data_IF_082799126695
#
_entry.id   IF_082799126695
#
_cell.length_a   1.000
_cell.length_b   1.000
_cell.length_c   1.000
_cell.angle_alpha   90.00
_cell.angle_beta   90.00
_cell.angle_gamma   90.00
#
_symmetry.space_group_name_H-M   'P 1'
#
loop_
_entity.id
_entity.type
_entity.pdbx_description
1 polymer ?
#
# COMPACT_ATOMS: atom_id res chain seq x y z
N UNK A 1 -14.76 -8.22 19.52
CA UNK A 1 -14.18 -9.20 19.21
C UNK A 1 -14.63 -10.69 19.46
N UNK A 2 -14.22 -12.07 18.42
CA UNK A 2 -14.67 -12.98 18.86
C UNK A 2 -13.95 -13.90 20.06
N UNK A 3 -14.71 -14.78 21.21
CA UNK A 3 -13.61 -15.17 22.05
C UNK A 3 -13.01 -16.32 21.68
N UNK A 4 -13.10 -17.09 20.57
CA UNK A 4 -12.69 -18.30 20.14
C UNK A 4 -12.18 -18.60 18.71
N UNK A 5 -10.35 -18.87 18.35
CA UNK A 5 -10.59 -18.41 17.22
C UNK A 5 -11.29 -19.25 16.38
N UNK A 6 -10.86 -18.68 14.85
CA UNK A 6 -11.83 -19.24 13.89
C UNK A 6 -11.22 -20.59 13.30
N UNK A 7 -12.06 -21.24 12.99
CA UNK A 7 -11.72 -22.72 11.96
C UNK A 7 -10.74 -22.73 11.31
N UNK A 8 -9.70 -23.64 11.33
CA UNK A 8 -8.47 -23.76 10.44
C UNK A 8 -8.87 -25.30 9.25
N UNK A 9 -9.05 -25.24 8.53
CA UNK A 9 -9.27 -25.84 7.54
C UNK A 9 -8.01 -27.11 7.44
N UNK A 10 -8.19 -28.65 7.78
CA UNK A 10 -6.87 -29.62 7.59
C UNK A 10 -5.77 -29.00 8.66
N UNK A 11 -4.51 -28.03 8.41
CA UNK A 11 -3.93 -27.42 9.12
C UNK A 11 -4.47 -27.05 10.55
N UNK A 12 -4.16 -27.43 11.83
CA UNK A 12 -4.21 -27.70 12.94
C UNK A 12 -2.65 -27.08 13.52
N UNK A 13 -1.94 -27.38 13.64
CA UNK A 13 -0.48 -26.73 14.28
C UNK A 13 0.63 -26.64 12.94
N UNK A 14 0.91 -25.52 13.18
CA UNK A 14 1.77 -24.41 12.53
C UNK A 14 2.98 -24.58 13.21
N UNK A 15 4.64 -25.11 12.77
CA UNK A 15 5.94 -24.50 13.33
C UNK A 15 6.57 -24.22 12.03
N UNK A 16 7.35 -23.25 12.68
CA UNK A 16 8.57 -22.58 11.98
C UNK A 16 9.45 -23.34 11.69
N UNK A 17 9.99 -23.56 10.68
CA UNK A 17 11.81 -24.01 10.74
C UNK A 17 13.32 -23.23 10.75
N UNK A 18 13.65 -23.42 11.95
CA UNK A 18 15.00 -23.08 11.88
C UNK A 18 16.39 -23.67 11.51
N UNK A 19 17.15 -23.16 11.25
CA UNK A 19 18.42 -23.55 10.01
C UNK A 19 19.42 -22.46 10.61
N UNK A 20 20.37 -23.25 10.93
CA UNK A 20 21.80 -22.19 11.20
C UNK A 20 22.37 -22.38 9.57
N UNK A 21 22.68 -23.89 9.57
CA UNK A 21 23.33 -24.25 8.31
C UNK A 21 22.73 -24.36 7.00
N UNK A 22 23.04 -23.50 6.29
CA UNK A 22 22.11 -23.22 5.22
C UNK A 22 22.43 -24.07 4.10
N UNK A 23 21.38 -24.59 3.22
CA UNK A 23 22.07 -25.23 1.32
C UNK A 23 22.09 -24.20 0.71
N UNK A 24 22.85 -23.60 0.05
CA UNK A 24 23.07 -22.62 -1.29
C UNK A 24 22.74 -23.16 -2.40
N UNK A 25 22.87 -24.59 -2.44
CA UNK A 25 22.52 -25.58 -3.53
C UNK A 25 20.56 -25.19 -3.49
N UNK A 26 20.18 -24.53 -4.10
CA UNK A 26 18.97 -24.38 -4.60
C UNK A 26 19.05 -24.48 -6.35
N UNK A 27 18.11 -24.96 -6.93
CA UNK A 27 17.56 -24.82 -8.34
C UNK A 27 17.65 -23.34 -8.70
N UNK A 28 16.78 -22.52 -7.91
CA UNK A 28 16.91 -20.90 -8.76
C UNK A 28 16.42 -20.21 -7.42
N UNK A 29 16.91 -19.01 -7.11
CA UNK A 29 16.13 -17.81 -6.08
C UNK A 29 16.29 -18.59 -4.66
N UNK A 30 15.79 -17.89 -3.77
CA UNK A 30 15.28 -17.73 -2.38
C UNK A 30 16.68 -16.56 -1.92
N UNK A 31 16.71 -16.68 -0.48
CA UNK A 31 17.69 -16.04 0.45
C UNK A 31 17.96 -16.71 1.58
N UNK A 32 19.48 -16.21 1.78
CA UNK A 32 19.31 -16.82 3.61
C UNK A 32 18.75 -16.32 4.65
N UNK A 33 17.99 -15.22 4.58
CA UNK A 33 16.47 -15.12 5.11
C UNK A 33 15.19 -16.09 4.96
N UNK A 34 15.26 -16.08 4.40
CA UNK A 34 14.13 -17.19 3.46
C UNK A 34 14.22 -18.79 4.31
N UNK A 35 15.87 -19.25 3.81
CA UNK A 35 16.21 -20.27 4.19
C UNK A 35 16.70 -21.34 3.04
N UNK A 36 17.08 -20.40 1.67
CA UNK A 36 16.94 -21.39 0.47
C UNK A 36 16.14 -22.88 0.29
N UNK A 37 14.70 -22.67 0.50
CA UNK A 37 14.36 -24.35 0.30
C UNK A 37 14.48 -24.39 -1.03
N UNK A 38 14.64 -26.00 -1.62
CA UNK A 38 14.58 -26.34 -2.92
C UNK A 38 12.68 -26.14 -3.49
N UNK A 39 13.03 -26.38 -4.61
CA UNK A 39 11.82 -26.45 -5.40
C UNK A 39 10.92 -27.97 -4.75
N UNK A 40 11.19 -29.24 -4.53
CA UNK A 40 11.05 -30.66 -3.83
C UNK A 40 10.70 -30.01 -2.75
N UNK A 41 11.01 -28.96 -1.44
CA UNK A 41 10.22 -28.52 -0.17
C UNK A 41 9.28 -27.08 -0.36
N UNK A 42 9.19 -26.50 -1.32
CA UNK A 42 8.04 -25.95 -2.12
C UNK A 42 7.05 -26.96 -2.48
N UNK A 43 7.05 -27.62 -3.19
CA UNK A 43 6.23 -28.48 -3.28
C UNK A 43 5.53 -29.04 -2.47
N UNK A 44 6.39 -29.67 -1.25
CA UNK A 44 5.65 -30.52 -0.14
C UNK A 44 4.92 -29.22 0.82
N UNK A 45 5.27 -28.20 0.87
CA UNK A 45 4.84 -27.28 1.53
C UNK A 45 3.15 -26.79 0.92
N UNK A 46 2.96 -26.44 0.07
CA UNK A 46 1.27 -26.90 -0.52
C UNK A 46 0.76 -28.66 -0.28
N UNK A 47 1.37 -29.70 0.17
CA UNK A 47 0.57 -30.59 0.53
C UNK A 47 0.14 -30.76 1.86
N UNK A 48 -1.12 -30.15 1.65
CA UNK A 48 -1.60 -29.16 3.79
C UNK A 48 -1.69 -30.87 4.55
N UNK A 49 -0.99 -30.53 5.33
CA UNK A 49 -1.36 -32.01 6.81
C UNK A 49 -1.47 -31.40 7.86
N UNK A 50 -2.06 -32.25 8.56
CA UNK A 50 -2.90 -31.48 9.89
C UNK A 50 -1.84 -30.84 10.67
N UNK A 51 -0.38 -31.48 10.47
CA UNK A 51 0.80 -30.59 11.48
C UNK A 51 1.86 -30.38 10.37
N UNK A 52 2.33 -29.17 10.27
CA UNK A 52 3.46 -28.76 9.45
C UNK A 52 4.45 -27.68 9.93
N UNK A 53 5.49 -27.81 9.34
CA UNK A 53 6.80 -27.26 9.60
C UNK A 53 6.87 -26.61 8.56
N UNK A 54 7.38 -25.46 8.19
CA UNK A 54 7.63 -24.57 7.20
C UNK A 54 8.55 -23.62 7.15
N UNK A 55 9.37 -23.14 5.94
CA UNK A 55 10.34 -21.94 6.01
C UNK A 55 9.16 -20.86 6.15
N UNK A 56 9.37 -20.08 6.61
CA UNK A 56 8.66 -18.69 6.64
C UNK A 56 9.83 -17.74 7.34
N UNK A 57 10.84 -17.33 6.21
CA UNK A 57 11.49 -16.45 6.42
C UNK A 57 12.06 -16.66 8.37
N UNK A 58 13.00 -15.30 9.05
CA UNK A 58 13.80 -16.01 10.28
C UNK A 58 14.20 -16.84 10.55
N UNK A 59 14.91 -17.59 9.26
CA UNK A 59 15.47 -19.22 9.86
C UNK A 59 16.26 -19.61 10.33
N UNK A 60 17.15 -18.32 10.82
CA UNK A 60 18.06 -18.11 11.85
C UNK A 60 18.39 -17.25 12.82
N UNK A 61 18.89 -17.03 14.25
CA UNK A 61 18.30 -16.03 14.70
C UNK A 61 17.66 -16.86 15.88
N UNK A 62 17.74 -16.78 17.34
CA UNK A 62 16.88 -17.24 18.29
C UNK A 62 15.26 -17.19 18.40
N UNK A 63 15.18 -16.11 17.49
CA UNK A 63 13.76 -15.44 17.71
C UNK A 63 13.82 -14.56 16.27
N UNK A 64 12.13 -14.05 15.65
CA UNK A 64 11.87 -13.50 14.55
C UNK A 64 12.53 -12.00 15.07
N UNK A 65 13.26 -11.41 14.57
CA UNK A 65 14.07 -9.94 14.54
C UNK A 65 14.83 -9.76 15.88
N UNK A 66 15.90 -11.13 16.11
CA UNK A 66 17.00 -11.10 16.72
C UNK A 66 18.25 -12.27 16.12
N UNK A 67 19.34 -11.54 15.31
CA UNK A 67 20.18 -12.32 14.89
C UNK A 67 19.81 -13.10 13.05
N UNK A 68 18.86 -12.53 12.83
CA UNK A 68 17.98 -13.28 11.64
C UNK A 68 18.68 -12.54 10.16
N UNK A 69 19.26 -11.37 10.19
CA UNK A 69 19.55 -10.88 8.98
C UNK A 69 18.03 -9.45 8.79
N UNK A 70 17.16 -9.44 10.08
CA UNK A 70 16.20 -8.46 9.88
C UNK A 70 15.93 -7.90 11.54
N UNK A 71 17.16 -7.35 11.61
CA UNK A 71 17.21 -7.38 12.95
C UNK A 71 16.41 -6.33 13.97
N UNK A 72 16.04 -6.48 15.24
CA UNK A 72 14.61 -5.21 16.02
C UNK A 72 15.72 -5.12 17.00
N UNK A 73 15.43 -3.93 17.45
CA UNK A 73 15.98 -3.43 19.21
C UNK A 73 15.09 -4.41 20.07
N UNK A 74 16.15 -5.12 20.88
CA UNK A 74 15.56 -6.01 22.07
C UNK A 74 14.34 -4.75 22.97
N UNK A 75 13.92 -3.34 22.79
CA UNK A 75 13.13 -3.16 23.31
C UNK A 75 11.55 -3.22 22.59
N UNK A 76 11.81 -3.11 20.98
CA UNK A 76 10.76 -3.08 20.00
C UNK A 76 10.87 -4.93 20.48
N UNK A 77 11.68 -5.37 20.54
CA UNK A 77 11.11 -7.20 20.32
C UNK A 77 9.70 -7.82 21.52
N UNK A 78 10.51 -6.96 22.91
CA UNK A 78 9.83 -7.35 24.02
C UNK A 78 7.97 -6.52 23.58
N UNK A 79 8.52 -5.21 23.63
CA UNK A 79 7.09 -4.54 23.09
C UNK A 79 6.38 -5.13 21.64
N UNK A 80 6.62 -5.87 21.31
CA UNK A 80 5.88 -6.71 20.18
C UNK A 80 5.24 -7.73 20.83
N UNK A 81 5.66 -8.47 21.54
CA UNK A 81 5.33 -9.34 22.09
C UNK A 81 4.15 -9.46 23.40
N UNK A 82 4.37 -8.46 23.68
CA UNK A 82 3.44 -7.74 24.73
C UNK A 82 2.19 -7.68 23.72
N UNK A 83 1.88 -7.56 22.69
CA UNK A 83 0.78 -6.67 21.66
C UNK A 83 -0.26 -7.76 21.95
N UNK A 84 -1.64 -7.46 22.67
CA UNK A 84 -2.27 -8.58 22.40
C UNK A 84 -3.53 -8.72 21.35
N UNK A 85 -4.46 -9.33 20.79
CA UNK A 85 -5.13 -8.81 20.37
C UNK A 85 -5.08 -8.14 18.88
N UNK A 86 -4.83 -7.01 18.81
CA UNK A 86 -4.73 -6.80 17.32
C UNK A 86 -3.95 -6.00 17.40
N UNK A 87 -3.12 -5.68 15.89
CA UNK A 87 -2.07 -4.97 15.58
C UNK A 87 -2.27 -4.15 14.20
N UNK A 88 -2.12 -2.82 14.00
CA UNK A 88 -2.21 -2.53 12.48
C UNK A 88 -0.46 -2.29 12.34
N UNK A 89 0.28 -2.62 11.16
CA UNK A 89 1.32 -2.73 10.59
C UNK A 89 1.35 -1.50 9.36
N UNK A 90 2.61 -1.12 9.00
CA UNK A 90 2.80 -0.63 8.37
C UNK A 90 4.72 -0.85 7.78
N UNK A 91 4.91 -0.10 6.97
CA UNK A 91 6.32 0.10 6.52
C UNK A 91 6.43 1.27 5.60
N UNK A 92 7.73 1.88 5.99
CA UNK A 92 8.66 2.89 5.27
C UNK A 92 10.07 2.89 4.87
N UNK A 93 10.63 2.31 3.53
CA UNK A 93 11.70 2.26 3.48
C UNK A 93 12.75 2.98 2.65
N UNK A 94 13.55 3.16 2.82
CA UNK A 94 14.37 4.34 1.81
C UNK A 94 13.76 5.68 2.03
N UNK A 95 12.91 5.52 3.01
CA UNK A 95 12.55 7.62 3.37
C UNK A 95 11.09 7.48 2.22
N UNK A 96 10.27 6.36 1.41
CA UNK A 96 9.96 6.37 0.05
C UNK A 96 8.52 7.81 0.27
N UNK A 97 8.19 6.94 1.64
CA UNK A 97 6.59 8.03 1.88
C UNK A 97 6.68 8.86 2.86
N UNK A 98 5.65 9.29 3.68
CA UNK A 98 5.44 10.28 4.57
C UNK A 98 4.96 9.22 5.60
N UNK A 99 5.26 9.63 6.57
CA UNK A 99 4.09 8.54 7.66
C UNK A 99 2.78 9.48 7.54
N UNK A 100 2.01 8.87 7.08
CA UNK A 100 0.42 9.28 7.53
C UNK A 100 -0.08 8.88 9.13
N UNK A 101 -0.36 9.66 9.41
CA UNK A 101 -1.40 10.07 11.16
C UNK A 101 -2.70 8.72 10.81
N UNK A 102 -3.32 7.77 11.58
CA UNK A 102 -4.38 7.16 11.34
C UNK A 102 -5.57 8.25 12.14
N UNK A 103 -6.58 8.49 11.20
CA UNK A 103 -7.71 9.33 11.87
C UNK A 103 -8.87 8.30 12.08
N UNK A 104 -9.80 9.28 13.05
CA UNK A 104 -11.12 8.29 13.53
C UNK A 104 -10.90 6.81 14.42
N UNK A 105 -9.57 6.78 15.17
CA UNK A 105 -9.04 5.56 16.07
C UNK A 105 -10.16 6.19 17.36
N UNK A 106 -11.12 5.26 17.70
CA UNK A 106 -11.30 5.25 18.78
C UNK A 106 -10.53 5.62 20.27
N UNK A 107 -10.66 6.09 21.58
CA UNK A 107 -10.21 5.97 22.25
C UNK A 107 -9.74 4.76 23.17
N UNK A 108 -10.93 3.49 22.84
CA UNK A 108 -10.58 2.17 23.28
C UNK A 108 -9.49 1.47 22.41
N UNK A 109 -9.37 1.97 20.85
CA UNK A 109 -8.62 1.49 20.14
C UNK A 109 -7.38 1.80 20.24
N UNK A 110 -6.95 2.98 20.70
CA UNK A 110 -5.82 3.63 21.43
C UNK A 110 -5.27 2.51 22.03
N UNK A 111 -5.80 2.48 23.23
CA UNK A 111 -5.81 1.68 24.49
C UNK A 111 -5.26 0.36 24.23
N UNK A 112 -6.06 -0.48 23.28
CA UNK A 112 -6.72 -2.09 22.51
C UNK A 112 -5.49 -2.72 21.05
N UNK A 113 -5.63 -1.28 20.43
CA UNK A 113 -4.79 -1.57 19.36
C UNK A 113 -3.70 -0.95 19.42
N UNK A 114 -2.34 -2.42 18.90
CA UNK A 114 -0.97 -1.80 18.63
C UNK A 114 -0.84 -1.12 17.57
N UNK A 115 -0.10 0.02 17.04
CA UNK A 115 0.10 0.60 16.22
C UNK A 115 1.37 0.19 15.76
N UNK A 116 2.50 -0.08 14.63
CA UNK A 116 3.75 -0.26 14.64
C UNK A 116 4.29 0.07 12.80
N UNK A 117 5.01 0.80 12.68
CA UNK A 117 5.75 1.69 11.89
C UNK A 117 7.27 1.24 11.78
N UNK A 118 7.37 0.00 10.76
CA UNK A 118 8.52 -0.86 10.33
C UNK A 118 9.42 0.11 8.80
N UNK A 119 10.40 0.88 9.65
CA UNK A 119 11.62 1.77 9.38
C UNK A 119 12.41 1.33 8.99
N UNK A 120 13.49 1.52 7.83
CA UNK A 120 15.12 1.52 8.03
C UNK A 120 15.93 2.80 8.46
N UNK A 121 17.08 2.59 8.80
CA UNK A 121 17.74 3.72 9.14
C UNK A 121 18.09 5.30 8.48
N UNK A 122 18.21 4.85 6.96
CA UNK A 122 17.47 6.17 6.38
C UNK A 122 16.46 6.71 6.70
N UNK A 123 15.42 6.37 7.04
CA UNK A 123 14.20 6.79 7.14
C UNK A 123 13.92 7.33 8.80
N UNK A 124 14.24 6.76 9.53
CA UNK A 124 14.64 6.96 11.03
C UNK A 124 15.82 8.08 11.29
N UNK A 125 16.90 8.15 10.62
CA UNK A 125 17.52 9.84 10.28
C UNK A 125 16.85 10.74 9.83
N UNK A 126 16.06 10.29 8.83
CA UNK A 126 15.27 11.52 8.46
C UNK A 126 14.31 11.94 9.59
N UNK A 127 13.57 10.98 9.91
CA UNK A 127 12.47 11.36 11.08
C UNK A 127 12.83 12.13 12.43
N UNK A 128 14.09 11.84 12.70
CA UNK A 128 14.98 12.15 13.98
C UNK A 128 15.12 13.89 13.79
N UNK A 129 15.98 13.93 12.16
CA UNK A 129 16.36 15.57 12.18
C UNK A 129 15.43 16.31 11.50
N UNK A 130 14.05 16.22 10.66
CA UNK A 130 13.33 16.56 10.93
C UNK A 130 12.43 17.20 12.42
N UNK A 131 12.97 16.89 13.20
CA UNK A 131 11.77 16.56 14.49
C UNK A 131 10.36 15.99 14.23
N UNK A 132 10.49 15.27 13.33
CA UNK A 132 9.27 14.32 13.58
C UNK A 132 8.93 12.87 14.63
N UNK A 133 10.18 12.52 14.85
CA UNK A 133 10.33 11.96 15.70
C UNK A 133 10.88 12.34 17.34
N UNK A 134 10.36 12.09 18.34
CA UNK A 134 11.35 12.22 19.59
C UNK A 134 11.89 11.09 19.98
N UNK A 135 12.06 11.10 21.49
CA UNK A 135 12.89 10.42 22.20
C UNK A 135 12.03 9.14 22.44
N UNK A 136 10.86 8.87 22.15
CA UNK A 136 10.07 7.88 22.74
C UNK A 136 10.09 7.21 21.62
N UNK A 137 11.01 7.64 20.25
CA UNK A 137 10.62 5.98 19.08
C UNK A 137 8.94 6.31 18.67
N UNK A 138 8.03 7.37 18.84
CA UNK A 138 6.71 7.72 18.55
C UNK A 138 6.68 8.16 16.95
N UNK A 139 5.78 8.52 16.54
CA UNK A 139 5.08 9.61 15.57
C UNK A 139 4.03 9.63 15.27
N UNK A 140 3.03 9.86 16.20
CA UNK A 140 1.78 10.30 16.33
C UNK A 140 1.28 8.49 17.67
N UNK A 141 0.24 8.27 16.92
CA UNK A 141 -0.30 7.03 17.47
C UNK A 141 1.06 5.87 16.96
N UNK A 142 1.63 6.19 16.28
CA UNK A 142 2.80 4.86 15.20
C UNK A 142 3.59 5.18 16.35
N UNK A 143 3.97 3.54 17.10
CA UNK A 143 5.45 3.01 17.44
C UNK A 143 6.19 3.21 15.83
N UNK A 144 7.71 3.67 16.50
CA UNK A 144 8.60 2.94 14.89
C UNK A 144 9.38 2.50 15.44
N UNK A 145 9.57 1.31 14.80
CA UNK A 145 10.41 -0.35 14.78
C UNK A 145 11.30 0.19 13.53
N UNK A 146 12.90 0.37 14.30
CA UNK A 146 13.56 0.15 13.36
C UNK A 146 14.62 -1.48 12.82
N UNK A 147 14.57 -1.34 11.12
CA UNK A 147 14.67 -2.76 11.18
C UNK A 147 16.68 -2.56 10.56
N UNK A 148 17.41 -2.98 11.46
CA UNK A 148 18.91 -3.14 10.86
C UNK A 148 19.15 -4.47 10.46
N UNK A 149 19.76 -3.99 8.91
CA UNK A 149 20.45 -5.57 8.55
C UNK A 149 19.51 -5.56 7.06
N UNK A 150 18.57 -5.29 6.95
CA UNK A 150 18.03 -5.84 6.47
C UNK A 150 18.43 -6.74 4.82
N UNK A 151 17.35 -7.72 4.81
CA UNK A 151 18.25 -8.87 4.04
C UNK A 151 18.15 -8.86 2.67
N UNK A 152 17.31 -8.11 1.85
CA UNK A 152 17.55 -7.72 0.68
C UNK A 152 17.91 -6.32 0.35
N UNK A 153 18.77 -5.74 -0.92
CA UNK A 153 19.03 -4.46 -1.31
C UNK A 153 17.89 -4.04 -1.89
N UNK A 154 16.88 -4.75 -2.20
CA UNK A 154 15.46 -3.98 -2.78
C UNK A 154 14.40 -3.76 -1.34
N UNK A 155 14.30 -2.58 -1.39
CA UNK A 155 13.60 -1.81 0.10
C UNK A 155 12.39 -2.50 0.03
N UNK A 156 11.85 -2.67 -1.49
CA UNK A 156 10.34 -2.99 -1.92
C UNK A 156 10.00 -4.43 -1.47
N UNK A 157 11.34 -5.39 -1.68
CA UNK A 157 11.32 -6.41 -1.03
C UNK A 157 11.27 -6.97 0.24
N UNK A 158 12.06 -5.89 1.14
CA UNK A 158 12.13 -5.89 2.46
C UNK A 158 10.65 -5.38 3.18
N UNK A 159 10.50 -4.71 2.53
CA UNK A 159 8.71 -4.19 2.75
C UNK A 159 8.27 -5.46 2.69
N UNK A 160 8.18 -6.11 1.90
CA UNK A 160 6.91 -7.83 2.41
C UNK A 160 7.17 -8.35 3.46
N UNK A 161 8.43 -8.13 4.33
CA UNK A 161 8.65 -9.05 5.54
C UNK A 161 7.57 -8.37 6.49
N UNK A 162 7.26 -7.36 6.88
CA UNK A 162 6.06 -6.72 7.75
C UNK A 162 4.64 -6.91 7.23
N UNK A 163 5.06 -6.92 5.82
CA UNK A 163 3.41 -7.34 5.17
C UNK A 163 2.81 -8.16 5.16
N UNK A 164 3.80 -9.62 5.21
CA UNK A 164 3.52 -10.85 4.90
C UNK A 164 3.74 -11.89 6.34
N UNK A 165 4.28 -11.65 7.33
CA UNK A 165 5.12 -11.84 8.44
C UNK A 165 5.01 -11.19 9.64
N UNK A 166 3.54 -10.76 9.48
CA UNK A 166 3.21 -10.30 10.86
C UNK A 166 2.95 -10.76 12.33
N UNK A 167 2.58 -12.03 11.60
CA UNK A 167 2.11 -13.24 13.06
C UNK A 167 3.59 -13.92 13.45
N UNK A 168 4.39 -14.04 12.73
CA UNK A 168 6.14 -14.66 13.18
C UNK A 168 6.36 -13.12 13.68
N UNK A 169 5.97 -11.64 13.55
CA UNK A 169 6.94 -10.60 14.92
C UNK A 169 5.69 -10.47 15.86
N UNK A 170 4.59 -10.71 15.69
CA UNK A 170 3.63 -10.69 16.73
C UNK A 170 2.90 -11.64 17.26
N UNK A 171 3.47 -12.90 17.72
CA UNK A 171 3.27 -14.13 18.11
C UNK A 171 2.06 -14.17 18.84
N UNK A 172 1.85 -13.31 20.02
CA UNK A 172 0.21 -13.30 20.89
C UNK A 172 -0.53 -12.16 20.06
N UNK A 173 -0.18 -11.29 19.22
CA UNK A 173 -1.22 -10.70 18.37
C UNK A 173 -2.52 -11.81 17.43
N UNK A 174 -3.70 -11.51 17.59
CA UNK A 174 -4.81 -12.78 17.18
C UNK A 174 -5.03 -11.90 15.60
N UNK A 175 -5.34 -10.67 15.42
CA UNK A 175 -5.77 -10.25 14.03
C UNK A 175 -4.68 -9.13 14.00
N UNK A 176 -4.43 -9.12 12.42
CA UNK A 176 -3.24 -7.98 12.08
C UNK A 176 -4.20 -7.15 10.80
N UNK A 177 -4.08 -5.49 10.79
CA UNK A 177 -4.01 -5.13 9.65
C UNK A 177 -2.80 -4.69 9.26
N UNK A 178 -2.47 -4.97 7.69
CA UNK A 178 -1.75 -4.28 6.76
C UNK A 178 -2.15 -3.27 6.37
N UNK A 179 -1.15 -2.25 6.15
CA UNK A 179 -1.76 -0.94 5.47
C UNK A 179 0.07 -0.21 4.83
N UNK A 180 -0.34 -0.52 3.82
CA UNK A 180 1.03 0.20 2.94
C UNK A 180 1.20 1.91 3.58
N UNK A 181 2.31 2.27 3.44
CA UNK A 181 3.08 3.03 3.77
C UNK A 181 2.13 4.52 3.27
N UNK A 182 1.88 4.42 1.97
CA UNK A 182 1.44 5.76 1.13
C UNK A 182 -0.05 5.98 1.67
N UNK A 183 -0.75 4.88 2.42
CA UNK A 183 -1.82 5.20 2.99
C UNK A 183 -2.19 5.63 4.16
N UNK A 184 -3.15 6.62 4.45
CA UNK A 184 -3.78 6.90 5.88
C UNK A 184 -5.44 6.04 6.17
N UNK A 185 -4.53 5.10 6.92
CA UNK A 185 -6.01 5.01 7.84
C UNK A 185 -6.84 5.87 8.52
N UNK A 186 -8.56 5.60 7.76
CA UNK A 186 -9.49 6.78 8.53
C UNK A 186 -10.71 6.10 9.26
N UNK A 187 -10.58 5.03 9.55
CA UNK A 187 -12.00 4.08 10.02
C UNK A 187 -10.83 3.47 11.56
N UNK A 188 -11.75 2.94 12.67
CA UNK A 188 -11.41 2.31 13.11
C UNK A 188 -11.00 0.90 12.87
N UNK A 189 -9.98 0.31 13.69
CA UNK A 189 -9.35 -1.25 13.28
C UNK A 189 -10.50 -2.59 13.47
N UNK A 190 -11.63 -2.39 15.07
CA UNK A 190 -12.46 -3.11 15.09
C UNK A 190 -13.79 -3.45 13.90
N UNK A 191 -13.92 -2.09 13.37
CA UNK A 191 -15.07 -2.08 12.43
C UNK A 191 -14.47 -2.79 11.13
N UNK A 192 -13.35 -2.46 10.81
CA UNK A 192 -13.22 -3.12 9.55
C UNK A 192 -12.82 -4.91 9.76
N UNK A 193 -12.13 -5.31 10.96
CA UNK A 193 -12.59 -6.81 11.45
C UNK A 193 -13.92 -7.15 11.45
N UNK A 194 -15.01 -6.80 12.15
CA UNK A 194 -15.88 -6.60 11.81
C UNK A 194 -16.23 -6.74 10.68
N UNK A 195 -16.32 -6.28 9.77
CA UNK A 195 -16.85 -5.96 8.00
C UNK A 195 -16.20 -6.91 7.43
N UNK A 196 -14.67 -7.02 7.48
CA UNK A 196 -14.52 -8.12 6.67
C UNK A 196 -14.04 -9.25 6.84
N UNK A 197 -13.92 -9.88 8.25
CA UNK A 197 -13.70 -11.22 8.64
C UNK A 197 -14.78 -12.03 9.46
N UNK A 198 -15.38 -10.90 10.01
CA UNK A 198 -16.19 -11.00 11.56
C UNK A 198 -18.02 -11.51 10.92
N UNK A 199 -18.43 -10.26 10.20
CA UNK A 199 -19.77 -11.22 9.58
C UNK A 199 -19.32 -11.61 8.03
N UNK A 200 -17.95 -12.06 7.34
CA UNK A 200 -17.93 -12.66 6.37
C UNK A 200 -17.58 -13.98 6.99
N UNK A 201 -17.19 -14.29 8.01
CA UNK A 201 -16.97 -15.84 8.72
C UNK A 201 -15.22 -16.25 7.98
N UNK A 202 -14.79 -15.34 7.71
CA UNK A 202 -13.19 -15.26 7.43
C UNK A 202 -12.25 -15.14 8.20
N UNK A 203 -10.28 -15.39 7.70
CA UNK A 203 -10.05 -15.54 8.19
C UNK A 203 -8.89 -14.77 7.48
N UNK A 204 -9.35 -14.24 6.28
CA UNK A 204 -8.19 -13.12 5.45
C UNK A 204 -9.40 -12.79 4.74
N UNK A 205 -8.72 -11.38 4.43
CA UNK A 205 -9.88 -10.40 3.87
C UNK A 205 -8.68 -9.79 2.46
N UNK A 206 -8.71 -9.14 1.79
CA UNK A 206 -7.98 -8.56 0.91
C UNK A 206 -8.65 -8.14 -0.47
N UNK A 207 -8.54 -6.62 -0.55
CA UNK A 207 -8.96 -5.71 -2.02
C UNK A 207 -8.89 -6.80 -3.22
N UNK A 208 -9.40 -6.82 -4.40
CA UNK A 208 -9.10 -6.98 -5.47
C UNK A 208 -8.19 -5.35 -6.16
N UNK A 209 -7.25 -5.77 -7.04
CA UNK A 209 -6.78 -4.73 -7.57
C UNK A 209 -7.83 -3.88 -8.93
N UNK A 210 -7.99 -2.50 -8.83
CA UNK A 210 -9.22 -1.56 -9.33
C UNK A 210 -8.88 -1.66 -10.79
N UNK A 211 -8.46 -2.56 -11.38
CA UNK A 211 -8.07 -2.34 -12.88
C UNK A 211 -8.19 -3.53 -13.66
N UNK A 212 -6.71 -4.54 -13.20
CA UNK A 212 -6.36 -5.67 -13.79
C UNK A 212 -7.34 -6.67 -12.82
N UNK A 213 -7.43 -7.81 -12.99
CA UNK A 213 -7.96 -9.09 -12.43
C UNK A 213 -7.40 -10.38 -13.16
N UNK A 214 -6.42 -10.51 -14.19
CA UNK A 214 -5.79 -11.39 -14.41
C UNK A 214 -4.10 -11.62 -13.75
N UNK A 215 -3.62 -12.17 -13.50
CA UNK A 215 -2.15 -11.99 -13.16
C UNK A 215 -1.47 -12.13 -14.21
N UNK A 216 -1.35 -12.73 -15.96
CA UNK A 216 -1.00 -12.03 -16.95
C UNK A 216 -1.07 -11.06 -17.32
N UNK A 217 -1.86 -10.01 -17.54
CA UNK A 217 -2.38 -8.73 -17.57
C UNK A 217 -1.30 -7.79 -16.35
N UNK A 218 -1.96 -8.42 -15.29
CA UNK A 218 -0.69 -7.56 -13.99
C UNK A 218 0.62 -7.94 -14.37
N UNK A 219 1.25 -8.92 -14.69
CA UNK A 219 2.97 -9.16 -15.18
C UNK A 219 3.14 -7.73 -16.59
N UNK A 220 2.20 -8.07 -17.73
CA UNK A 220 2.86 -7.25 -18.72
C UNK A 220 2.28 -5.54 -18.02
N UNK A 221 1.75 -5.13 -17.02
CA UNK A 221 1.44 -4.05 -16.60
C UNK A 221 2.91 -3.73 -15.94
N UNK A 222 3.32 -4.51 -15.21
CA UNK A 222 4.73 -4.52 -14.34
C UNK A 222 5.73 -3.95 -15.31
N UNK A 223 6.04 -5.27 -16.15
CA UNK A 223 7.18 -4.84 -17.50
C UNK A 223 7.08 -3.48 -17.77
N UNK A 224 5.97 -2.99 -18.68
CA UNK A 224 5.60 -2.01 -19.54
C UNK A 224 5.88 -0.54 -18.32
N UNK A 225 5.47 -0.64 -16.56
CA UNK A 225 5.48 0.08 -15.85
C UNK A 225 7.19 0.03 -15.43
N UNK A 226 8.16 -0.82 -16.00
CA UNK A 226 10.16 -0.72 -15.15
C UNK A 226 9.92 -0.90 -13.85
N UNK A 227 9.16 -2.19 -13.26
CA UNK A 227 8.46 -2.62 -12.15
C UNK A 227 9.47 -3.25 -11.60
N UNK A 228 9.90 -3.85 -12.29
CA UNK A 228 10.74 -5.19 -12.35
C UNK A 228 11.36 -5.53 -13.57
N UNK A 229 12.48 -6.26 -13.18
CA UNK A 229 13.64 -6.98 -14.62
C UNK A 229 12.20 -7.66 -15.33
N UNK A 230 12.03 -7.55 -16.79
CA UNK A 230 11.05 -7.76 -17.73
C UNK A 230 11.98 -8.99 -17.91
N UNK A 231 12.89 -10.16 -17.91
CA UNK A 231 13.01 -11.36 -17.69
C UNK A 231 12.72 -12.51 -16.61
N UNK A 232 12.64 -12.19 -15.32
CA UNK A 232 12.60 -11.97 -14.61
C UNK A 232 11.12 -12.29 -14.05
N UNK A 233 10.26 -11.51 -14.33
CA UNK A 233 8.71 -11.31 -14.83
C UNK A 233 8.55 -12.61 -15.42
N UNK A 234 8.93 -12.83 -16.94
CA UNK A 234 8.47 -13.75 -17.90
C UNK A 234 8.82 -14.99 -17.13
N UNK A 235 10.17 -15.19 -16.62
CA UNK A 235 10.50 -16.42 -15.96
C UNK A 235 9.35 -17.00 -14.63
N UNK A 236 9.19 -16.02 -14.01
CA UNK A 236 7.98 -16.53 -12.89
C UNK A 236 6.63 -16.70 -13.63
N UNK A 237 6.17 -16.15 -14.63
CA UNK A 237 4.91 -16.37 -14.89
C UNK A 237 5.01 -17.27 -15.79
N UNK A 238 5.93 -17.59 -16.47
CA UNK A 238 6.13 -19.17 -17.27
C UNK A 238 6.03 -20.50 -16.42
N UNK A 239 7.22 -20.20 -15.08
CA UNK A 239 6.85 -21.46 -14.16
C UNK A 239 5.64 -21.67 -13.97
N UNK A 240 4.71 -20.58 -13.29
CA UNK A 240 3.60 -20.81 -12.58
C UNK A 240 2.50 -20.91 -13.95
N UNK A 241 2.58 -21.07 -15.18
CA UNK A 241 1.90 -21.44 -16.31
C UNK A 241 2.21 -23.06 -16.38
N UNK A 242 3.61 -23.20 -16.35
CA UNK A 242 4.10 -24.47 -16.55
C UNK A 242 3.64 -25.73 -15.24
N UNK A 243 2.99 -24.50 -13.65
CA UNK A 243 2.25 -25.69 -12.64
C UNK A 243 0.96 -25.23 -12.96
N UNK A 244 0.32 -24.75 -14.04
CA UNK A 244 -1.23 -25.09 -14.23
C UNK A 244 -2.06 -23.66 -13.92
N UNK A 245 -1.10 -22.37 -13.96
CA UNK A 245 -1.82 -20.99 -14.00
C UNK A 245 -2.45 -20.81 -14.75
N UNK A 246 -4.00 -20.83 -15.26
CA UNK A 246 -4.48 -20.41 -16.46
C UNK A 246 -5.08 -18.98 -15.86
N UNK A 247 -5.56 -18.17 -17.43
CA UNK A 247 -5.53 -16.67 -16.82
C UNK A 247 -7.24 -16.80 -16.38
N UNK A 248 -7.63 -16.07 -15.39
CA UNK A 248 -9.42 -15.80 -14.60
C UNK A 248 -10.05 -15.44 -15.58
N UNK A 249 -10.83 -16.68 -15.05
CA UNK A 249 -12.29 -16.63 -15.70
C UNK A 249 -13.36 -16.87 -14.48
N UNK A 250 -14.64 -16.34 -14.56
CA UNK A 250 -15.54 -16.30 -13.65
C UNK A 250 -15.95 -17.83 -13.05
N UNK A 251 -14.82 -19.17 -13.93
CA UNK A 251 -15.15 -20.33 -12.93
C UNK A 251 -14.53 -20.58 -12.14
N UNK A 252 -13.42 -19.21 -11.71
CA UNK A 252 -12.47 -19.26 -10.34
C UNK A 252 -13.61 -18.94 -9.09
N UNK A 253 -14.85 -18.12 -9.39
CA UNK A 253 -16.05 -17.84 -8.18
C UNK A 253 -16.01 -18.74 -7.15
N UNK A 254 -16.02 -17.96 -5.93
CA UNK A 254 -16.43 -16.89 -5.57
C UNK A 254 -15.15 -15.69 -5.67
N UNK A 255 -14.22 -16.27 -5.94
CA UNK A 255 -12.81 -15.50 -5.74
C UNK A 255 -12.97 -14.57 -7.07
N UNK A 256 -13.05 -12.97 -7.17
CA UNK A 256 -13.62 -11.91 -8.62
C UNK A 256 -12.56 -11.77 -9.04
N UNK A 257 -11.53 -12.37 -8.73
CA UNK A 257 -9.86 -11.55 -9.18
C UNK A 257 -8.93 -12.62 -8.76
N UNK A 258 -7.59 -12.60 -9.68
CA UNK A 258 -6.16 -13.26 -9.54
C UNK A 258 -5.19 -12.22 -8.38
N UNK A 259 -5.81 -10.57 -8.92
CA UNK A 259 -4.78 -10.04 -8.97
C UNK A 259 -5.27 -8.94 -7.49
N UNK A 260 -4.66 -9.06 -6.49
CA UNK A 260 -5.13 -8.38 -5.32
C UNK A 260 -4.24 -6.75 -5.32
N UNK A 261 -5.19 -5.85 -5.38
CA UNK A 261 -4.43 -4.54 -4.74
C UNK A 261 -3.25 -4.67 -3.84
N UNK A 262 -3.39 -5.62 -2.87
CA UNK A 262 -2.40 -5.65 -1.90
C UNK A 262 -1.99 -4.50 -0.98
N UNK A 263 -2.59 -3.77 -0.63
CA UNK A 263 -2.15 -2.56 -0.35
C UNK A 263 -2.49 -2.44 1.16
N UNK A 264 -3.50 -3.61 1.52
CA UNK A 264 -4.46 -3.21 2.83
C UNK A 264 -4.86 -5.16 2.85
N UNK A 265 -4.19 -5.26 4.15
CA UNK A 265 -4.22 -7.33 4.23
C UNK A 265 -5.20 -7.09 5.40
N UNK A 266 -6.79 -7.92 5.63
CA UNK A 266 -7.05 -7.93 7.11
C UNK A 266 -7.20 -9.22 7.70
N UNK A 267 -6.26 -10.30 8.61
CA UNK A 267 -6.31 -11.41 8.79
C UNK A 267 -6.34 -11.49 10.34
N UNK A 268 -6.49 -13.00 10.59
CA UNK A 268 -6.86 -13.45 12.01
C UNK A 268 -5.73 -14.46 11.73
N UNK A 269 -4.96 -14.58 12.83
CA UNK A 269 -3.92 -15.51 12.67
C UNK A 269 -4.16 -16.41 12.91
N UNK A 270 -4.64 -17.67 12.05
CA UNK A 270 -4.87 -19.57 12.75
C UNK A 270 -3.78 -20.00 11.86
N UNK A 271 -4.04 -20.89 11.99
CA UNK A 271 -2.96 -22.31 11.28
C UNK A 271 -2.33 -21.74 9.68
N UNK A 272 -4.35 -22.11 8.63
CA UNK A 272 -3.98 -21.60 7.73
C UNK A 272 -3.81 -20.71 6.97
N UNK A 273 -4.37 -19.17 7.02
CA UNK A 273 -4.27 -17.68 7.14
C UNK A 273 -2.41 -17.35 7.34
N UNK A 274 -1.78 -18.09 8.65
CA UNK A 274 -0.39 -18.22 8.68
C UNK A 274 0.09 -18.76 7.46
N UNK A 275 -0.03 -20.06 7.38
CA UNK A 275 0.69 -20.84 5.82
C UNK A 275 0.18 -20.22 4.65
N UNK A 276 -0.83 -19.66 4.75
CA UNK A 276 -1.18 -18.86 3.38
C UNK A 276 -0.16 -17.55 3.03
N UNK A 277 0.45 -16.91 4.07
CA UNK A 277 1.43 -16.03 4.12
C UNK A 277 2.68 -16.19 4.02
N UNK A 278 3.30 -17.17 4.90
CA UNK A 278 4.61 -17.54 4.49
C UNK A 278 4.39 -18.50 2.73
N UNK A 279 3.92 -19.17 2.68
CA UNK A 279 3.76 -19.54 1.20
C UNK A 279 3.82 -18.43 0.50
N UNK A 280 2.88 -17.45 0.84
CA UNK A 280 3.02 -16.20 -0.39
C UNK A 280 4.49 -15.91 -0.21
N UNK A 281 4.84 -15.25 0.66
CA UNK A 281 6.22 -14.88 1.15
C UNK A 281 7.44 -15.51 0.17
N UNK A 282 7.35 -17.16 0.45
CA UNK A 282 8.52 -17.98 -0.31
C UNK A 282 8.23 -17.13 -1.86
N UNK A 283 7.18 -17.34 -2.64
CA UNK A 283 6.80 -16.93 -3.40
C UNK A 283 8.06 -15.31 -3.97
N UNK A 284 7.24 -14.57 -3.20
CA UNK A 284 7.78 -13.42 -3.51
C UNK A 284 9.73 -13.32 -2.83
N UNK A 285 10.04 -13.94 -2.17
CA UNK A 285 11.41 -14.41 -1.92
C UNK A 285 12.47 -14.92 -3.07
N UNK A 286 11.57 -16.11 -3.38
CA UNK A 286 12.02 -16.77 -5.11
C UNK A 286 12.18 -16.20 -6.11
N UNK A 287 10.95 -15.43 -6.38
CA UNK A 287 10.77 -15.15 -7.42
C UNK A 287 11.32 -13.84 -7.52
N UNK A 288 10.83 -12.98 -7.93
CA UNK A 288 10.15 -11.28 -7.77
C UNK A 288 9.46 -10.80 -6.65
N UNK A 289 9.93 -9.43 -6.16
CA UNK A 289 9.20 -8.44 -5.16
C UNK A 289 7.66 -7.85 -5.27
N UNK A 290 7.41 -8.57 -6.23
CA UNK A 290 5.39 -8.07 -6.94
C UNK A 290 4.82 -9.36 -6.75
N UNK A 291 4.76 -8.94 -5.45
CA UNK A 291 3.68 -9.82 -4.96
C UNK A 291 2.16 -10.08 -5.36
N UNK A 292 1.58 -9.52 -5.90
CA UNK A 292 0.43 -9.32 -7.09
C UNK A 292 0.43 -11.25 -7.99
N UNK A 293 1.75 -10.76 -8.37
CA UNK A 293 1.66 -11.90 -9.74
C UNK A 293 1.83 -13.40 -8.56
N UNK A 294 2.53 -13.61 -7.33
CA UNK A 294 2.54 -14.83 -6.93
C UNK A 294 0.91 -14.88 -6.16
N UNK A 295 0.26 -13.85 -5.75
CA UNK A 295 -0.90 -14.22 -5.16
C UNK A 295 -1.90 -15.47 -5.65
N UNK A 296 -2.14 -15.28 -6.96
CA UNK A 296 -3.47 -16.34 -7.18
C UNK A 296 -2.78 -17.85 -6.99
N UNK A 297 -1.65 -18.44 -7.30
CA UNK A 297 -0.68 -19.51 -7.31
C UNK A 297 -1.33 -19.64 -5.77
N UNK A 298 -0.44 -18.84 -5.30
CA UNK A 298 -0.79 -19.52 -3.39
C UNK A 298 -2.26 -20.09 -3.21
N UNK A 299 -2.90 -18.96 -3.32
CA UNK A 299 -4.45 -19.07 -2.78
C UNK A 299 -5.02 -20.35 -3.72
N UNK A 300 -4.54 -20.67 -5.19
CA UNK A 300 -5.32 -21.78 -5.86
C UNK A 300 -4.95 -22.60 -4.79
N UNK A 301 -3.68 -23.38 -4.99
CA UNK A 301 -2.79 -24.74 -4.33
C UNK A 301 -3.46 -24.71 -3.05
N UNK A 302 -3.51 -23.63 -1.88
CA UNK A 302 -4.19 -24.01 -0.82
C UNK A 302 -5.52 -24.27 -0.90
N UNK A 303 -6.46 -24.23 -1.71
CA UNK A 303 -7.80 -23.56 -2.00
C UNK A 303 -8.21 -25.39 -2.10
N UNK A 304 -7.29 -25.53 -3.45
CA UNK A 304 -7.72 -26.67 -3.97
C UNK A 304 -7.10 -28.47 -2.83
N UNK A 305 -6.72 -27.65 -2.07
CA UNK A 305 -6.15 -28.61 -0.59
C UNK A 305 -6.99 -28.64 0.75
N UNK A 306 -7.58 -27.58 0.49
CA UNK A 306 -8.39 -27.42 2.01
C UNK A 306 -9.30 -26.16 1.68
N UNK A 307 -10.36 -26.73 0.96
CA UNK A 307 -11.48 -25.28 0.59
C UNK A 307 -11.36 -24.38 1.32
N UNK A 308 -10.59 -24.23 1.63
CA UNK A 308 -10.20 -22.45 2.43
C UNK A 308 -10.13 -21.54 1.73
N UNK A 309 -11.02 -20.00 1.50
CA UNK A 309 -10.81 -18.93 0.70
C UNK A 309 -10.93 -17.84 1.45
N UNK A 310 -10.70 -16.93 0.76
CA UNK A 310 -10.47 -15.40 0.95
C UNK A 310 -11.53 -14.52 0.98
N UNK A 311 -11.79 -13.94 2.03
CA UNK A 311 -12.40 -12.52 1.46
C UNK A 311 -12.38 -11.32 0.55
N UNK A 312 -12.48 -11.56 -0.94
CA UNK A 312 -12.46 -10.72 -1.67
C UNK A 312 -12.69 -9.93 -1.74
N UNK A 313 -12.81 -8.26 -1.67
CA UNK A 313 -14.17 -7.33 -1.69
C UNK A 313 -13.22 -6.51 -2.77
N UNK A 314 -14.29 -5.37 -2.83
CA UNK A 314 -13.90 -4.12 -3.84
C UNK A 314 -12.77 -3.30 -3.41
N UNK A 315 -12.17 -2.52 -4.61
CA UNK A 315 -11.62 -1.67 -4.50
C UNK A 315 -12.02 -0.65 -3.60
N UNK A 316 -13.29 -0.24 -4.09
CA UNK A 316 -14.41 0.71 -4.13
C UNK A 316 -14.51 0.91 -2.07
N UNK A 317 -14.67 -0.66 -1.60
CA UNK A 317 -15.13 -0.45 -0.41
C UNK A 317 -13.52 -0.37 0.57
N UNK A 318 -12.02 -1.19 -0.05
CA UNK A 318 -10.90 -0.32 0.34
C UNK A 318 -11.36 1.30 0.70
N UNK A 319 -11.33 1.89 -0.05
CA UNK A 319 -11.23 3.71 -0.15
C UNK A 319 -12.04 3.77 0.79
N UNK A 320 -13.34 3.43 1.45
CA UNK A 320 -14.16 3.66 2.40
C UNK A 320 -13.49 3.80 4.11
N UNK A 321 -12.34 3.14 4.24
CA UNK A 321 -11.08 3.30 5.05
C UNK A 321 -10.31 3.21 4.73
N UNK A 322 -9.54 3.76 3.76
CA UNK A 322 -8.13 4.06 3.66
C UNK A 322 -8.36 5.28 2.48
N UNK A 323 -7.23 6.36 2.48
CA UNK A 323 -7.38 7.03 1.54
C UNK A 323 -5.77 7.10 1.50
N UNK A 324 -5.52 7.45 -0.22
CA UNK A 324 -4.30 7.46 -0.76
C UNK A 324 -3.40 8.44 -0.56
N UNK A 325 -2.63 8.81 -0.15
CA UNK A 325 -1.53 10.14 -0.36
C UNK A 325 -0.66 9.85 -1.57
N UNK A 326 0.00 11.04 -2.03
CA UNK A 326 1.19 11.03 -2.65
C UNK A 326 2.25 10.40 -2.12
N UNK A 327 3.22 9.85 -3.14
CA UNK A 327 4.50 9.91 -2.60
C UNK A 327 5.39 10.72 -2.26
N UNK A 328 6.57 10.60 -1.33
CA UNK A 328 7.15 12.04 -0.80
C UNK A 328 7.69 12.27 -1.88
N UNK A 329 8.43 11.79 -3.07
CA UNK A 329 9.08 12.21 -4.58
C UNK A 329 8.03 13.37 -4.90
N UNK A 330 6.48 12.57 -5.17
CA UNK A 330 5.62 14.06 -5.79
C UNK A 330 5.42 14.78 -4.95
N UNK A 331 5.52 14.83 -3.63
CA UNK A 331 5.21 16.18 -2.93
C UNK A 331 5.90 17.00 -2.52
N UNK A 332 7.38 16.72 -3.20
CA UNK A 332 8.61 17.61 -3.01
C UNK A 332 8.62 18.16 -4.44
N UNK A 333 8.23 17.88 -5.40
CA UNK A 333 7.50 18.36 -6.78
C UNK A 333 6.16 18.78 -6.98
N UNK A 334 5.28 19.05 -5.83
CA UNK A 334 3.91 19.67 -6.17
C UNK A 334 4.75 21.10 -5.64
N UNK A 335 4.03 21.75 -6.65
CA UNK A 335 3.81 23.52 -6.57
C UNK A 335 3.41 23.68 -4.92
N UNK A 336 4.02 24.60 -4.08
CA UNK A 336 3.19 25.41 -2.84
C UNK A 336 1.80 25.74 -3.04
N UNK A 337 0.66 25.46 -1.95
CA UNK A 337 -0.56 26.18 -2.60
C UNK A 337 -0.28 27.24 -2.51
N UNK A 338 -0.74 28.32 -3.58
CA UNK A 338 -1.29 29.64 -3.45
C UNK A 338 -1.58 29.98 -2.01
N UNK A 339 -0.81 31.41 -1.92
CA UNK A 339 -1.14 31.65 -0.50
C UNK A 339 -2.84 32.58 -0.73
N UNK A 340 -3.49 31.95 0.17
CA UNK A 340 -5.33 32.47 0.33
C UNK A 340 -5.14 34.02 0.29
N UNK A 341 -5.41 34.31 -1.27
CA UNK A 341 -5.67 36.04 -1.15
C UNK A 341 -6.05 36.55 0.24
N UNK A 342 -5.49 37.13 0.63
CA UNK A 342 -6.26 38.09 1.76
C UNK A 342 -7.64 38.87 1.43
N UNK A 343 -8.96 38.74 2.16
CA UNK A 343 -9.53 39.35 1.34
C UNK A 343 -9.23 41.01 1.75
N UNK A 344 -9.62 41.53 0.32
CA UNK A 344 -9.63 42.92 0.49
C UNK A 344 -10.45 43.38 1.48
N UNK A 345 -9.52 44.55 1.86
CA UNK A 345 -9.98 45.32 2.94
C UNK A 345 -11.83 45.89 2.77
N UNK A 346 -12.16 45.73 4.09
CA UNK A 346 -14.01 46.24 3.64
C UNK A 346 -13.60 47.64 3.24
N UNK A 347 -14.37 48.00 2.28
CA UNK A 347 -14.63 49.30 1.37
C UNK A 347 -15.22 49.91 2.94
N UNK A 348 -14.87 51.45 3.21
CA UNK A 348 -15.38 52.03 3.89
C UNK A 348 -16.38 52.53 3.43
N UNK A 349 -17.50 53.27 4.27
CA UNK A 349 -19.08 53.31 4.38
C UNK A 349 -18.87 54.71 3.59
N UNK A 350 -19.14 54.94 2.47
CA UNK A 350 -19.87 56.45 2.19
C UNK A 350 -20.24 57.53 3.41
N UNK A 351 -19.18 58.76 3.16
CA UNK A 351 -19.43 59.47 3.90
C UNK A 351 -21.24 60.27 3.97
N UNK A 352 -21.89 60.62 5.42
CA UNK A 352 -22.94 61.21 5.70
C UNK A 352 -23.36 62.30 4.88
N UNK A 353 -24.47 62.34 3.98
CA UNK A 353 -24.46 63.14 2.99
C UNK A 353 -24.89 64.58 3.67
N UNK A 354 -24.01 66.01 3.28
CA UNK A 354 -24.13 67.59 3.39
C UNK A 354 -25.22 68.08 4.05
N UNK A 355 -25.52 68.72 5.05
CA UNK A 355 -26.97 68.98 5.28
C UNK A 355 -27.81 70.06 3.53
N UNK A 356 -28.99 69.95 3.80
CA UNK A 356 -29.64 71.21 2.49
C UNK A 356 -28.91 72.48 2.51
N UNK A 357 -28.23 73.54 1.54
CA UNK A 357 -28.00 74.63 1.62
C UNK A 357 -28.91 75.14 0.90
N UNK A 358 -29.68 76.38 1.72
CA UNK A 358 -30.69 77.22 1.45
C UNK A 358 -30.46 77.54 0.01
N UNK A 359 -31.69 77.60 -0.78
CA UNK A 359 -31.63 77.94 -2.39
C UNK A 359 -31.97 79.57 -1.84
N UNK A 360 -31.07 80.42 -3.17
CA UNK A 360 -31.16 81.73 -3.71
C UNK A 360 -30.93 81.65 -4.88
N UNK A 361 -31.37 81.27 -5.88
CA UNK A 361 -31.37 81.54 -7.32
C UNK A 361 -31.96 83.00 -7.91
N UNK A 362 -30.83 83.96 -8.64
CA UNK A 362 -31.92 84.46 -9.39
C UNK A 362 -31.77 84.86 -10.95
N UNK A 363 -32.80 84.88 -12.06
CA UNK A 363 -33.17 83.53 -12.82
C UNK A 363 -32.37 84.17 -14.05
N UNK A 364 -31.83 82.97 -15.45
CA UNK A 364 -31.54 83.65 -16.82
C UNK A 364 -32.44 82.71 -17.46
N UNK A 365 -33.50 83.52 -18.12
CA UNK A 365 -34.06 82.61 -19.04
C UNK A 365 -33.80 81.39 -20.38
N UNK A 366 -35.19 80.71 -20.63
CA UNK A 366 -34.55 79.90 -22.10
C UNK A 366 -34.01 79.91 -23.34
N UNK A 367 -33.27 79.32 -24.35
CA UNK A 367 -33.75 78.34 -25.59
C UNK A 367 -33.88 77.68 -25.81
N UNK A 368 -34.76 77.11 -26.66
CA UNK A 368 -35.23 76.19 -27.10
C UNK A 368 -34.88 75.66 -28.41
N UNK A 369 -35.51 74.25 -28.99
CA UNK A 369 -35.57 74.23 -30.13
C UNK A 369 -34.33 72.60 -30.72
N UNK A 370 -34.01 71.64 -31.01
CA UNK A 370 -35.69 70.92 -31.70
C UNK A 370 -35.52 69.10 -31.79
N UNK A 371 -36.35 68.35 -31.95
CA UNK A 371 -36.18 66.87 -32.17
C UNK A 371 -35.94 66.94 -33.42
N UNK A 372 -36.46 65.71 -34.38
CA UNK A 372 -35.94 64.17 -33.80
C UNK A 372 -35.92 63.58 -35.56
N UNK A 373 -36.18 61.94 -35.50
CA UNK A 373 -36.17 61.41 -36.90
C UNK A 373 -34.43 60.34 -36.80
N UNK A 374 -34.28 59.38 -36.67
CA UNK A 374 -34.98 57.96 -37.34
C UNK A 374 -34.83 57.50 -39.18
N UNK A 375 -33.94 56.13 -38.99
CA UNK A 375 -34.10 55.61 -40.17
C UNK A 375 -33.56 54.48 -40.11
N UNK A 376 -33.24 53.16 -39.89
CA UNK A 376 -33.72 51.85 -40.95
C UNK A 376 -32.81 51.49 -41.51
N UNK A 377 -31.92 50.06 -41.18
CA UNK A 377 -31.77 49.01 -42.40
C UNK A 377 -30.62 48.23 -41.76
N UNK A 378 -30.82 46.73 -41.77
CA UNK A 378 -30.04 45.45 -41.60
C UNK A 378 -29.81 44.93 -43.06
N UNK A 379 -29.38 43.63 -43.04
CA UNK A 379 -28.13 42.71 -42.41
C UNK A 379 -27.07 42.19 -42.75
N UNK A 380 -26.47 41.46 -42.19
CA UNK A 380 -24.95 40.44 -42.11
C UNK A 380 -24.94 39.07 -41.31
N UNK A 381 -24.96 37.90 -41.85
CA UNK A 381 -24.23 36.89 -41.94
C UNK A 381 -23.73 36.04 -40.78
N UNK A 382 -24.07 35.37 -40.27
CA UNK A 382 -23.34 34.45 -39.29
C UNK A 382 -21.62 33.14 -40.82
N UNK A 383 -21.59 32.34 -39.82
CA UNK A 383 -21.13 31.69 -39.00
C UNK A 383 -19.35 31.45 -38.52
N UNK A 384 -19.12 30.62 -37.62
CA UNK A 384 -19.37 29.26 -36.88
C UNK A 384 -18.55 28.81 -36.06
N UNK A 385 -19.27 27.93 -34.63
CA UNK A 385 -18.48 27.32 -33.82
C UNK A 385 -16.95 26.96 -34.35
N UNK A 386 -15.64 26.77 -33.34
CA UNK A 386 -14.92 26.04 -33.52
C UNK A 386 -14.90 25.09 -31.84
N UNK A 387 -14.83 23.90 -32.59
CA UNK A 387 -14.25 23.00 -31.35
C UNK A 387 -13.19 23.33 -31.48
N UNK A 388 -12.08 22.42 -30.13
CA UNK A 388 -10.72 22.13 -30.90
C UNK A 388 -10.34 21.04 -29.25
N UNK A 389 -9.97 20.06 -30.46
CA UNK A 389 -9.13 19.19 -29.61
C UNK A 389 -7.44 19.56 -28.93
N UNK A 390 -7.00 19.41 -28.31
CA UNK A 390 -5.44 19.26 -27.38
C UNK A 390 -5.16 18.13 -27.34
N UNK A 391 -4.19 17.74 -27.74
CA UNK A 391 -3.03 16.83 -28.87
C UNK A 391 -2.59 16.24 -27.40
N UNK A 392 -1.91 14.84 -27.21
CA UNK A 392 -1.06 14.65 -26.49
C UNK A 392 0.45 15.14 -26.57
N UNK A 393 1.27 15.11 -25.57
CA UNK A 393 2.71 15.07 -25.43
C UNK A 393 2.79 15.39 -24.24
N UNK A 394 4.06 14.31 -23.49
CA UNK A 394 5.61 14.18 -24.27
C UNK A 394 5.99 12.70 -23.88
N UNK A 395 6.12 12.11 -24.34
CA UNK A 395 7.26 10.73 -23.65
C UNK A 395 8.72 12.02 -23.81
N UNK A 396 9.45 12.00 -22.59
CA UNK A 396 10.75 11.94 -22.67
C UNK A 396 11.82 11.07 -22.43
N UNK A 397 12.42 10.26 -23.16
CA UNK A 397 13.94 9.28 -23.33
C UNK A 397 14.16 9.39 -22.03
N UNK A 398 14.62 8.59 -21.56
CA UNK A 398 16.25 9.06 -19.84
C UNK A 398 17.27 8.34 -20.89
N UNK A 399 18.18 9.01 -20.84
CA UNK A 399 19.56 8.55 -21.63
C UNK A 399 20.43 7.55 -20.43
N UNK A 400 20.44 6.39 -21.07
CA UNK A 400 21.25 5.53 -20.70
C UNK A 400 22.73 5.94 -21.36
N UNK A 401 23.60 5.90 -20.22
CA UNK A 401 25.42 6.32 -20.36
C UNK A 401 25.72 4.70 -20.29
N UNK A 402 26.31 4.14 -21.37
CA UNK A 402 26.90 3.32 -21.75
C UNK A 402 28.11 3.49 -21.66
N UNK A 403 29.14 2.86 -21.26
CA UNK A 403 30.90 2.30 -21.08
C UNK A 403 31.18 1.06 -20.13
N UNK A 404 30.91 0.19 -21.11
CA UNK A 404 32.71 -0.72 -21.67
C UNK A 404 32.87 -1.66 -20.56
N UNK A 405 32.52 -3.05 -21.07
CA UNK A 405 33.08 -4.13 -21.71
C UNK A 405 34.34 -4.89 -20.19
N UNK A 406 34.25 -6.25 -20.70
CA UNK A 406 34.89 -6.93 -19.60
C UNK A 406 36.29 -7.11 -20.39
N UNK A 407 37.41 -7.61 -19.38
CA UNK A 407 38.38 -8.36 -19.77
C UNK A 407 38.25 -9.61 -18.82
N UNK A 408 38.21 -10.74 -19.37
CA UNK A 408 38.68 -12.08 -18.86
C UNK A 408 40.19 -11.97 -18.26
N UNK A 409 40.76 -12.69 -17.35
CA UNK A 409 41.89 -13.95 -17.07
C UNK A 409 42.49 -13.53 -15.80
N UNK A 410 42.17 -15.59 -15.50
CA UNK A 410 42.98 -15.55 -14.50
C UNK A 410 42.59 -15.71 -13.11
#
# INVERSE_FOLDING_TARGET
MPKVPSYSPVLKNLTYIYEENLSRKTEFGGSEFGGYPTLKQRSDSYDIRESMSVHCGFVRGSKPGRNTGYDLDEIDLNDMEQCNGVVVASAIFGNFDEINQPRNISDYSKETVCFYMFIDDVTEAYLRTSGKMGSDRKVGIWRTVVVHNPPYMDGRRTGKIPKLLVHRMFPNARFSLWIDGKLELVVDPYQILERFLWRKNATFAISRHYKRFDVFTEAEANKAAGKYDNASIDFQVEFYKKEGLTPYSEEKLPITSDVPEGCVIIREHVPISNLAACLWFHEVDRFTSRDQISFSTVRDHIREKTNWTINMFYDCERRNFVVQKYHRDVLEHMAPPLPKAVPPPPLLPPPPPSPPALSNEPPVKPSTETSPESIVKAPGKRPPRRGRDRRSGSRRHRKIVAGARDIDSS
#
